data_IF_061738280249
#
_entry.id   IF_061738280249
#
_cell.length_a   1.000
_cell.length_b   1.000
_cell.length_c   1.000
_cell.angle_alpha   90.00
_cell.angle_beta   90.00
_cell.angle_gamma   90.00
#
_symmetry.space_group_name_H-M   'P 1'
#
loop_
_entity.id
_entity.type
_entity.pdbx_description
1 polymer ?
#
# COMPACT_ATOMS: atom_id res chain seq x y z
N UNK A 1 -4.97 -29.00 -3.17
CA UNK A 1 -6.14 -27.85 -4.00
C UNK A 1 -5.23 -27.45 -5.38
N UNK A 2 -6.05 -27.13 -5.88
CA UNK A 2 -5.65 -27.00 -6.94
C UNK A 2 -4.98 -24.70 -6.75
N UNK A 3 -4.34 -24.51 -6.96
CA UNK A 3 -3.42 -23.60 -6.89
C UNK A 3 -2.99 -22.71 -8.10
N UNK A 4 -3.11 -21.54 -8.06
CA UNK A 4 -3.04 -20.71 -9.60
C UNK A 4 -1.88 -19.80 -8.81
N UNK A 5 -0.43 -20.20 -9.18
CA UNK A 5 0.67 -19.46 -8.82
C UNK A 5 1.14 -18.20 -9.70
N UNK A 6 1.31 -17.12 -9.47
CA UNK A 6 1.04 -15.82 -9.91
C UNK A 6 2.80 -16.02 -9.95
N UNK A 7 3.45 -16.12 -11.73
CA UNK A 7 4.62 -16.10 -11.95
C UNK A 7 4.85 -14.62 -12.38
N UNK A 8 5.49 -13.38 -11.86
CA UNK A 8 6.01 -12.20 -12.05
C UNK A 8 7.36 -12.15 -12.89
N UNK A 9 8.30 -13.70 -13.57
CA UNK A 9 8.96 -13.49 -13.92
C UNK A 9 10.20 -13.04 -12.89
N UNK A 10 10.34 -12.81 -11.44
CA UNK A 10 10.77 -12.75 -10.56
C UNK A 10 10.95 -13.88 -9.54
N UNK A 11 12.26 -14.05 -8.85
CA UNK A 11 12.94 -14.99 -7.55
C UNK A 11 11.87 -15.41 -6.99
N UNK A 12 11.00 -14.58 -6.25
CA UNK A 12 10.25 -14.77 -5.52
C UNK A 12 8.81 -15.39 -5.70
N UNK A 13 7.93 -15.23 -6.79
CA UNK A 13 7.14 -15.89 -7.53
C UNK A 13 7.51 -16.87 -7.57
N UNK A 14 8.85 -17.24 -8.39
CA UNK A 14 8.89 -18.76 -8.68
C UNK A 14 9.49 -19.74 -7.11
N UNK A 15 10.35 -19.33 -6.34
CA UNK A 15 10.73 -20.05 -5.39
C UNK A 15 9.02 -20.16 -4.14
N UNK A 16 8.31 -18.99 -4.31
CA UNK A 16 6.85 -19.25 -3.56
C UNK A 16 5.75 -20.43 -4.64
N UNK A 17 6.20 -20.66 -6.07
CA UNK A 17 5.34 -21.51 -6.60
C UNK A 17 5.93 -22.85 -6.43
N UNK A 18 7.33 -23.23 -6.17
CA UNK A 18 8.09 -24.13 -5.81
C UNK A 18 7.60 -24.68 -4.68
N UNK A 19 7.54 -24.00 -3.76
CA UNK A 19 7.04 -24.45 -2.25
C UNK A 19 5.74 -24.49 -2.19
N UNK A 20 4.72 -24.13 -3.15
CA UNK A 20 3.44 -24.58 -2.90
C UNK A 20 3.18 -25.95 -3.59
N UNK A 21 4.13 -26.21 -4.58
CA UNK A 21 4.24 -27.63 -5.54
C UNK A 21 5.03 -28.52 -4.42
N UNK A 22 5.65 -28.24 -3.45
CA UNK A 22 6.14 -29.17 -2.53
C UNK A 22 5.70 -29.48 -1.52
N UNK A 23 4.17 -28.52 -0.94
CA UNK A 23 3.76 -28.74 -0.33
C UNK A 23 2.26 -29.69 -0.66
N UNK A 24 2.43 -29.90 -1.95
CA UNK A 24 1.50 -30.94 -2.42
C UNK A 24 0.13 -30.85 -3.41
N UNK A 25 0.31 -29.48 -3.47
CA UNK A 25 -1.06 -28.85 -4.39
C UNK A 25 -0.93 -28.91 -5.75
N UNK A 26 -1.53 -29.23 -6.24
CA UNK A 26 -1.97 -29.24 -7.96
C UNK A 26 -1.55 -27.55 -8.31
N UNK A 27 -0.89 -27.30 -8.33
CA UNK A 27 -0.05 -25.94 -9.30
C UNK A 27 0.05 -25.60 -10.68
N UNK A 28 -0.43 -24.74 -11.01
CA UNK A 28 -0.85 -23.81 -12.70
C UNK A 28 -0.27 -22.82 -12.72
N UNK A 29 0.97 -22.67 -12.94
CA UNK A 29 1.79 -21.18 -13.03
C UNK A 29 1.22 -19.98 -14.09
N UNK A 30 0.81 -18.92 -13.52
CA UNK A 30 0.42 -17.86 -14.85
C UNK A 30 1.22 -16.78 -14.75
N UNK A 31 1.40 -16.04 -15.97
CA UNK A 31 1.91 -15.04 -15.73
C UNK A 31 0.61 -14.04 -16.30
N UNK A 32 0.57 -12.72 -15.17
CA UNK A 32 -0.38 -11.81 -15.92
C UNK A 32 0.59 -10.60 -16.76
N UNK A 33 -0.01 -10.50 -18.03
CA UNK A 33 -0.09 -9.10 -18.52
C UNK A 33 -0.09 -8.18 -18.66
N UNK A 34 0.33 -6.99 -17.62
CA UNK A 34 -0.10 -5.72 -17.66
C UNK A 34 0.11 -4.55 -18.38
N UNK A 35 0.48 -4.46 -19.69
CA UNK A 35 0.68 -3.92 -20.54
C UNK A 35 0.80 -4.17 -21.61
N UNK A 36 -0.17 -3.20 -22.63
CA UNK A 36 -0.12 -3.34 -23.80
C UNK A 36 1.17 -2.90 -24.96
N UNK A 37 1.93 -2.43 -24.25
CA UNK A 37 3.28 -1.74 -24.89
C UNK A 37 4.38 -2.38 -24.27
N UNK A 38 4.60 -3.64 -24.45
CA UNK A 38 5.51 -4.78 -24.04
C UNK A 38 7.03 -4.86 -24.94
N UNK A 39 6.59 -4.44 -25.78
CA UNK A 39 7.70 -3.69 -26.84
C UNK A 39 9.01 -2.74 -26.34
N UNK A 40 8.48 -2.07 -25.51
CA UNK A 40 9.32 -0.88 -25.37
C UNK A 40 10.85 -2.02 -24.12
N UNK A 41 12.08 -2.30 -24.64
CA UNK A 41 12.93 -2.72 -24.62
C UNK A 41 13.22 -1.59 -23.16
N UNK A 42 13.72 -2.91 -21.96
CA UNK A 42 14.42 -2.29 -20.42
C UNK A 42 15.54 -1.28 -21.13
N UNK A 43 15.37 -0.24 -19.93
CA UNK A 43 16.36 0.17 -19.41
C UNK A 43 16.30 -0.22 -17.68
N UNK A 44 17.12 -1.33 -17.34
CA UNK A 44 17.38 -2.01 -16.35
C UNK A 44 16.12 -2.77 -15.93
N UNK A 45 16.42 -2.96 -13.86
CA UNK A 45 15.48 -3.76 -13.71
C UNK A 45 14.00 -3.26 -13.17
N UNK A 46 13.66 -2.48 -14.08
CA UNK A 46 12.64 -1.92 -13.62
C UNK A 46 11.01 -2.38 -14.61
N UNK A 47 9.96 -2.83 -13.46
CA UNK A 47 8.60 -3.38 -14.31
C UNK A 47 9.06 -4.83 -13.82
N UNK A 48 7.90 -5.56 -14.17
CA UNK A 48 7.60 -7.09 -14.18
C UNK A 48 6.32 -7.62 -15.19
N UNK A 49 6.17 -6.86 -16.84
CA UNK A 49 5.28 -7.27 -17.30
C UNK A 49 6.43 -7.24 -18.91
N UNK A 50 7.39 -7.31 -18.71
CA UNK A 50 8.16 -7.41 -19.84
C UNK A 50 8.09 -8.46 -20.88
N UNK A 51 8.25 -9.10 -22.17
CA UNK A 51 8.96 -9.77 -22.54
C UNK A 51 9.52 -11.23 -21.92
N UNK A 52 10.65 -10.76 -21.57
CA UNK A 52 11.55 -11.03 -20.64
C UNK A 52 11.00 -11.63 -19.18
N UNK A 53 10.23 -10.86 -18.83
CA UNK A 53 9.69 -11.74 -17.38
C UNK A 53 8.71 -13.06 -17.70
N UNK A 54 8.43 -12.53 -18.79
CA UNK A 54 7.40 -13.83 -19.41
C UNK A 54 7.93 -14.98 -19.67
N UNK A 55 9.14 -14.75 -20.05
CA UNK A 55 10.18 -16.01 -20.19
C UNK A 55 10.71 -16.68 -19.08
N UNK A 56 10.94 -15.46 -18.64
CA UNK A 56 11.40 -15.82 -17.17
C UNK A 56 10.65 -16.88 -16.37
N UNK A 57 9.43 -16.61 -16.44
CA UNK A 57 8.37 -16.73 -15.68
C UNK A 57 7.94 -18.24 -16.26
N UNK A 58 7.92 -18.07 -17.54
CA UNK A 58 7.73 -19.61 -18.28
C UNK A 58 8.90 -20.85 -17.78
N UNK A 59 10.56 -20.22 -18.30
CA UNK A 59 11.17 -21.34 -17.86
C UNK A 59 11.04 -21.38 -16.20
N UNK A 60 11.03 -21.01 -15.08
CA UNK A 60 10.68 -21.15 -14.07
C UNK A 60 9.78 -22.61 -13.53
N UNK A 61 8.57 -22.08 -14.64
CA UNK A 61 7.43 -23.03 -14.48
C UNK A 61 7.95 -24.45 -15.07
N UNK A 62 8.98 -24.86 -16.63
CA UNK A 62 9.58 -25.39 -16.91
C UNK A 62 10.32 -26.44 -15.91
N UNK A 63 11.49 -25.80 -15.16
CA UNK A 63 11.64 -26.23 -14.30
C UNK A 63 11.19 -27.05 -13.39
N UNK A 64 9.64 -26.30 -12.62
CA UNK A 64 9.13 -27.01 -11.58
C UNK A 64 7.88 -27.61 -12.20
N UNK A 65 8.43 -28.25 -13.32
CA UNK A 65 6.87 -29.31 -14.02
C UNK A 65 6.13 -29.14 -13.82
N UNK A 66 5.33 -27.64 -13.90
CA UNK A 66 3.86 -27.04 -13.93
C UNK A 66 3.53 -26.69 -15.42
N UNK A 67 1.96 -26.96 -15.63
CA UNK A 67 1.57 -26.16 -16.64
C UNK A 67 1.79 -24.51 -16.23
N UNK A 68 1.79 -23.81 -17.43
CA UNK A 68 2.03 -22.28 -17.97
C UNK A 68 0.91 -21.51 -18.50
N UNK A 69 0.55 -19.76 -18.37
CA UNK A 69 -0.43 -19.77 -19.06
C UNK A 69 -0.08 -18.40 -18.94
N UNK A 70 0.10 -17.54 -20.29
CA UNK A 70 -0.26 -16.23 -20.01
C UNK A 70 -1.25 -15.47 -20.37
N UNK A 71 -1.63 -15.13 -19.04
CA UNK A 71 -3.34 -14.14 -18.99
C UNK A 71 -2.61 -12.40 -19.65
N UNK A 72 -3.34 -12.05 -20.62
CA UNK A 72 -3.95 -10.34 -20.52
C UNK A 72 -4.83 -10.19 -19.88
N UNK A 73 -4.48 -8.76 -18.91
CA UNK A 73 -5.02 -8.32 -17.63
C UNK A 73 -4.74 -6.77 -17.97
N UNK A 74 -4.59 -6.41 -18.98
CA UNK A 74 -3.95 -5.04 -19.16
C UNK A 74 -4.73 -4.04 -19.42
N UNK A 75 -5.87 -4.41 -19.71
CA UNK A 75 -7.32 -3.78 -19.65
C UNK A 75 -7.90 -3.38 -18.74
N UNK A 76 -8.12 -4.61 -17.42
CA UNK A 76 -8.53 -4.55 -16.26
C UNK A 76 -7.34 -3.64 -15.57
N UNK A 77 -5.87 -3.48 -15.52
CA UNK A 77 -4.83 -2.79 -14.99
C UNK A 77 -4.63 -1.64 -15.29
N UNK A 78 -5.26 -0.88 -16.90
CA UNK A 78 -5.44 0.43 -16.83
C UNK A 78 -6.24 1.29 -16.58
N UNK A 79 -7.49 0.25 -16.69
CA UNK A 79 -8.97 0.70 -15.80
C UNK A 79 -8.94 0.92 -14.59
N UNK A 80 -8.19 0.18 -13.76
CA UNK A 80 -8.43 0.11 -12.46
C UNK A 80 -7.23 0.36 -11.69
N UNK A 81 -5.83 0.57 -11.99
CA UNK A 81 -5.17 1.00 -11.47
C UNK A 81 -4.11 2.40 -12.11
N UNK A 82 -4.57 2.28 -13.44
CA UNK A 82 -3.81 3.71 -14.08
C UNK A 82 -4.65 4.71 -13.98
N UNK A 83 -5.88 4.68 -14.72
CA UNK A 83 -6.93 5.31 -14.47
C UNK A 83 -7.32 6.05 -12.97
N UNK A 84 -6.99 5.16 -11.72
CA UNK A 84 -7.33 5.52 -10.76
C UNK A 84 -6.27 6.02 -10.34
N UNK A 85 -4.83 5.50 -10.26
CA UNK A 85 -4.09 6.64 -9.88
C UNK A 85 -3.94 8.05 -10.48
N UNK A 86 -4.01 8.40 -11.77
CA UNK A 86 -4.25 9.34 -12.61
C UNK A 86 -5.38 10.35 -11.91
N UNK A 87 -6.66 9.71 -11.82
CA UNK A 87 -8.14 10.33 -10.98
C UNK A 87 -7.47 10.99 -9.97
N UNK A 88 -7.01 10.00 -8.89
CA UNK A 88 -5.80 10.38 -7.71
C UNK A 88 -5.28 11.29 -7.61
N UNK A 89 -4.20 11.83 -8.87
CA UNK A 89 -3.28 13.10 -8.90
C UNK A 89 -4.22 13.94 -9.21
N UNK A 90 -5.10 13.99 -10.20
CA UNK A 90 -6.30 15.17 -10.26
C UNK A 90 -6.52 15.43 -9.62
N UNK A 91 -6.94 15.17 -8.20
CA UNK A 91 -7.62 15.52 -7.18
C UNK A 91 -6.82 16.09 -6.34
N UNK A 92 -5.63 16.19 -6.36
CA UNK A 92 -4.67 16.77 -5.56
C UNK A 92 -4.13 14.94 -4.98
N UNK A 93 -4.16 14.12 -4.47
CA UNK A 93 -3.81 12.80 -3.60
C UNK A 93 -2.45 12.28 -4.10
N UNK A 94 -2.47 11.75 -3.42
CA UNK A 94 -0.71 11.09 -3.40
C UNK A 94 -1.06 8.94 -3.22
N UNK A 95 -1.81 8.72 -4.68
CA UNK A 95 -2.20 6.86 -4.36
C UNK A 95 -0.67 6.36 -4.29
N UNK A 96 -1.20 4.98 -4.08
CA UNK A 96 -0.04 3.84 -4.02
C UNK A 96 -0.76 2.66 -4.78
N UNK A 97 -0.03 2.85 -6.23
CA UNK A 97 -0.74 1.80 -7.12
C UNK A 97 -0.41 0.68 -7.36
N UNK A 98 0.25 0.15 -6.33
CA UNK A 98 0.53 -1.27 -5.46
C UNK A 98 -0.44 -1.66 -4.73
N UNK A 99 -1.06 -0.82 -3.72
CA UNK A 99 -1.85 -1.63 -3.14
C UNK A 99 -2.96 -1.29 -4.20
N UNK A 100 -3.70 -0.62 -5.10
CA UNK A 100 -4.86 -0.71 -6.10
C UNK A 100 -4.71 -1.91 -6.59
N UNK A 101 -3.08 -2.11 -7.62
CA UNK A 101 -3.09 -3.60 -8.29
C UNK A 101 -3.47 -4.81 -7.40
N UNK A 102 -2.49 -4.86 -5.70
CA UNK A 102 -3.18 -5.85 -5.19
C UNK A 102 -4.56 -6.74 -4.92
N UNK A 103 -5.58 -4.87 -4.87
CA UNK A 103 -6.74 -4.87 -4.60
C UNK A 103 -7.45 -5.42 -6.07
N UNK A 104 -7.30 -4.77 -6.98
CA UNK A 104 -8.14 -4.56 -7.82
C UNK A 104 -7.52 -6.10 -8.71
N UNK A 105 -6.80 -6.29 -8.90
CA UNK A 105 -6.05 -6.86 -10.23
C UNK A 105 -5.49 -8.83 -9.69
N UNK A 106 -4.74 -8.38 -8.46
CA UNK A 106 -4.27 -9.89 -8.05
C UNK A 106 -5.44 -10.33 -7.13
N UNK A 107 -6.39 -10.07 -6.41
CA UNK A 107 -7.23 -10.62 -5.43
C UNK A 107 -9.05 -10.56 -5.98
N UNK A 108 -8.98 -9.54 -7.39
CA UNK A 108 -9.88 -9.51 -7.87
C UNK A 108 -9.96 -10.22 -9.00
N UNK A 109 -9.30 -9.64 -10.35
CA UNK A 109 -9.69 -9.80 -11.71
C UNK A 109 -8.89 -11.50 -11.94
N UNK A 110 -7.72 -11.80 -11.42
CA UNK A 110 -7.10 -12.71 -11.07
C UNK A 110 -7.79 -14.12 -10.65
N UNK A 111 -7.87 -13.74 -9.50
CA UNK A 111 -9.06 -14.64 -8.64
C UNK A 111 -9.71 -15.02 -9.15
N UNK A 112 -11.02 -14.06 -9.45
CA UNK A 112 -12.11 -14.34 -9.99
C UNK A 112 -12.24 -15.32 -11.13
N UNK A 113 -10.88 -14.98 -12.28
CA UNK A 113 -10.73 -15.54 -13.10
C UNK A 113 -10.15 -17.08 -13.09
N UNK A 114 -9.57 -17.07 -11.84
CA UNK A 114 -8.95 -18.59 -11.54
C UNK A 114 -10.37 -19.53 -10.43
N UNK A 115 -11.14 -18.44 -9.74
CA UNK A 115 -12.54 -19.29 -9.66
C UNK A 115 -13.05 -19.95 -10.17
N UNK A 116 -13.60 -19.21 -11.44
CA UNK A 116 -14.47 -19.42 -12.34
C UNK A 116 -13.48 -20.50 -13.22
N UNK A 117 -12.18 -21.09 -13.30
CA UNK A 117 -11.68 -21.92 -13.89
C UNK A 117 -11.00 -23.58 -13.00
N UNK A 118 -11.84 -23.28 -11.78
CA UNK A 118 -11.82 -24.16 -10.70
C UNK A 118 -10.30 -24.36 -10.09
N UNK A 119 -10.11 -23.44 -9.62
CA UNK A 119 -8.69 -23.31 -8.72
C UNK A 119 -9.39 -22.98 -7.53
N UNK A 120 -8.65 -23.13 -6.55
CA UNK A 120 -9.26 -23.01 -5.28
C UNK A 120 -8.37 -21.64 -4.52
N UNK A 121 -7.55 -21.41 -5.12
CA UNK A 121 -6.34 -19.98 -4.27
C UNK A 121 -5.73 -20.00 -5.17
N UNK A 122 -5.22 -18.62 -5.06
CA UNK A 122 -4.01 -18.10 -5.75
C UNK A 122 -2.78 -17.93 -4.61
N UNK A 123 -1.57 -18.21 -5.05
CA UNK A 123 -0.05 -18.11 -4.27
C UNK A 123 0.95 -17.12 -5.34
N UNK A 124 1.08 -16.28 -4.13
CA UNK A 124 2.13 -15.11 -4.86
C UNK A 124 3.58 -15.11 -4.04
N UNK A 125 4.36 -14.21 -4.60
CA UNK A 125 5.92 -14.02 -4.06
C UNK A 125 5.61 -13.03 -3.12
N UNK A 126 4.43 -12.87 -2.38
CA UNK A 126 5.00 -12.11 -1.49
C UNK A 126 5.32 -12.31 -0.19
N UNK A 127 5.58 -11.45 0.71
CA UNK A 127 6.46 -11.74 2.54
C UNK A 127 5.20 -11.45 2.85
N UNK A 128 4.32 -12.03 3.46
CA UNK A 128 3.12 -11.91 4.91
C UNK A 128 3.49 -13.24 5.20
N UNK A 129 2.77 -13.37 6.35
CA UNK A 129 2.09 -14.26 6.89
C UNK A 129 0.67 -14.36 7.24
N UNK A 130 -0.07 -15.41 6.70
CA UNK A 130 -1.52 -15.45 6.81
C UNK A 130 -1.66 -16.96 7.30
N UNK A 131 -2.66 -16.86 8.08
CA UNK A 131 -3.35 -18.17 8.95
C UNK A 131 -4.59 -18.32 8.29
N UNK A 132 -5.39 -19.53 8.62
CA UNK A 132 -6.54 -19.53 8.22
C UNK A 132 -7.04 -19.39 6.91
N UNK A 133 -7.99 -19.78 6.29
CA UNK A 133 -8.58 -20.07 4.48
C UNK A 133 -7.63 -21.01 3.90
N UNK A 134 -7.42 -20.60 2.80
CA UNK A 134 -6.51 -21.22 1.65
C UNK A 134 -5.14 -22.11 2.74
N UNK A 135 -4.63 -20.87 3.40
CA UNK A 135 -3.21 -21.39 4.39
C UNK A 135 -3.57 -22.56 4.97
N UNK A 136 -4.78 -22.86 6.16
CA UNK A 136 -5.36 -23.70 6.52
C UNK A 136 -5.90 -24.94 5.99
N UNK A 137 -6.46 -24.96 4.37
CA UNK A 137 -6.73 -25.66 4.29
C UNK A 137 -8.16 -25.50 3.38
N UNK A 138 -8.70 -24.33 4.02
CA UNK A 138 -10.12 -24.15 3.94
C UNK A 138 -9.76 -22.72 3.01
N UNK A 139 -10.09 -22.75 1.85
CA UNK A 139 -10.25 -21.53 0.93
C UNK A 139 -11.76 -21.12 0.61
N UNK A 140 -11.81 -19.76 1.06
CA UNK A 140 -12.56 -19.13 1.16
C UNK A 140 -13.84 -18.62 2.50
N UNK A 141 -12.47 -19.50 3.59
CA UNK A 141 -13.27 -19.25 5.13
C UNK A 141 -12.16 -18.38 5.75
N UNK A 142 -13.44 -17.46 6.32
CA UNK A 142 -12.65 -15.86 6.46
C UNK A 142 -12.37 -16.22 8.61
N UNK A 143 -13.04 -17.12 8.87
CA UNK A 143 -13.05 -17.44 10.63
C UNK A 143 -11.96 -16.69 11.04
N UNK A 144 -10.90 -17.79 11.02
CA UNK A 144 -9.83 -17.81 11.69
C UNK A 144 -8.93 -16.90 10.79
N UNK A 145 -9.08 -16.23 9.81
CA UNK A 145 -7.96 -15.31 9.04
C UNK A 145 -7.10 -14.49 9.82
N UNK A 146 -5.87 -14.57 9.59
CA UNK A 146 -5.29 -13.52 10.33
C UNK A 146 -4.10 -13.19 9.13
N UNK A 147 -3.90 -11.93 9.08
CA UNK A 147 -2.86 -11.53 7.96
C UNK A 147 -1.84 -10.90 9.17
N UNK A 148 -0.12 -10.87 8.93
CA UNK A 148 0.73 -10.74 10.07
C UNK A 148 2.08 -10.22 8.66
N UNK A 149 2.87 -9.73 9.43
CA UNK A 149 3.81 -9.04 8.92
C UNK A 149 4.53 -10.29 8.89
N UNK A 150 5.75 -10.07 7.38
CA UNK A 150 6.89 -11.02 7.17
C UNK A 150 7.64 -11.46 8.37
N UNK A 151 8.45 -12.76 8.13
CA UNK A 151 9.40 -12.83 9.40
C UNK A 151 10.98 -11.94 8.95
N UNK A 152 11.26 -11.98 7.41
CA UNK A 152 11.67 -10.85 7.23
C UNK A 152 11.05 -9.18 7.59
N UNK A 153 11.07 -8.76 8.32
CA UNK A 153 10.46 -7.32 8.22
C UNK A 153 11.61 -6.05 7.25
N UNK A 154 12.60 -6.46 6.37
CA UNK A 154 12.78 -5.51 5.21
C UNK A 154 12.13 -5.87 4.27
N UNK A 155 11.82 -6.79 4.04
CA UNK A 155 10.63 -7.30 2.77
C UNK A 155 9.74 -7.68 3.08
N UNK A 156 8.85 -7.12 4.67
CA UNK A 156 6.89 -7.25 4.87
C UNK A 156 6.20 -6.64 3.73
N UNK A 157 5.01 -7.10 3.03
CA UNK A 157 4.92 -6.80 2.61
C UNK A 157 3.60 -6.66 2.64
N UNK A 158 2.71 -6.98 3.91
CA UNK A 158 1.54 -7.57 4.61
C UNK A 158 0.80 -5.89 4.58
N UNK A 159 1.37 -4.63 4.63
CA UNK A 159 0.67 -3.07 4.10
C UNK A 159 0.38 -2.92 2.83
N UNK A 160 0.70 -3.69 1.78
CA UNK A 160 0.28 -3.33 0.72
C UNK A 160 -0.63 -4.51 0.16
N UNK A 161 -1.01 -5.69 1.19
CA UNK A 161 -1.78 -6.51 0.90
C UNK A 161 -3.47 -6.62 1.65
N UNK A 162 -3.35 -5.75 3.16
CA UNK A 162 -4.09 -5.39 3.51
C UNK A 162 -5.55 -4.85 3.47
N UNK A 163 -5.68 -3.86 1.92
CA UNK A 163 -6.69 -3.75 1.29
C UNK A 163 -7.61 -4.82 0.80
N UNK A 164 -7.16 -5.95 0.46
CA UNK A 164 -7.44 -6.83 -0.41
C UNK A 164 -8.67 -7.64 0.86
N UNK A 165 -8.74 -7.44 2.19
CA UNK A 165 -9.87 -7.64 2.98
C UNK A 165 -9.55 -8.94 3.14
N UNK A 166 -10.39 -9.83 4.23
CA UNK A 166 -10.86 -11.18 4.42
C UNK A 166 -11.04 -12.25 3.36
N UNK A 167 -11.91 -11.48 3.01
CA UNK A 167 -12.67 -12.14 1.58
C UNK A 167 -11.73 -12.48 0.58
N UNK A 168 -10.52 -11.41 -0.15
CA UNK A 168 -9.79 -12.19 -1.08
C UNK A 168 -8.60 -12.22 -0.42
N UNK A 169 -8.08 -12.58 0.67
CA UNK A 169 -7.04 -13.44 1.30
C UNK A 169 -7.60 -14.20 1.95
N UNK A 170 -8.68 -14.65 1.78
CA UNK A 170 -8.87 -16.20 2.47
C UNK A 170 -8.55 -17.26 1.62
N UNK A 171 -9.02 -16.66 0.17
CA UNK A 171 -8.05 -17.90 -0.93
C UNK A 171 -6.67 -17.42 -1.30
N UNK A 172 -5.68 -16.64 -0.64
CA UNK A 172 -4.49 -16.50 -0.97
C UNK A 172 -3.48 -17.07 -0.38
N UNK A 173 -2.44 -17.76 -0.89
CA UNK A 173 -1.33 -18.11 -0.60
C UNK A 173 0.28 -17.34 -0.50
N UNK A 174 0.60 -17.43 0.63
CA UNK A 174 2.16 -16.30 0.74
C UNK A 174 3.15 -17.14 1.24
N UNK A 175 3.69 -18.70 0.15
CA UNK A 175 4.50 -19.11 0.61
C UNK A 175 6.28 -18.54 1.13
N UNK A 176 6.22 -17.23 1.42
CA UNK A 176 7.71 -16.73 1.69
C UNK A 176 7.11 -16.02 3.12
N UNK A 177 6.44 -15.93 3.61
CA UNK A 177 5.41 -15.84 4.96
C UNK A 177 6.99 -15.66 6.13
N UNK A 178 7.03 -17.09 6.24
CA UNK A 178 8.40 -17.36 7.23
C UNK A 178 9.98 -17.02 6.53
N UNK A 179 10.21 -16.63 5.23
CA UNK A 179 11.36 -16.83 5.08
C UNK A 179 11.94 -16.35 5.67
N UNK A 180 13.30 -16.18 6.26
CA UNK A 180 14.09 -15.54 7.46
C UNK A 180 14.91 -14.51 6.40
N UNK A 181 15.34 -14.60 5.11
CA UNK A 181 15.90 -13.17 4.80
C UNK A 181 15.64 -13.72 2.94
N UNK A 182 15.38 -12.15 2.43
CA UNK A 182 16.14 -12.50 0.91
C UNK A 182 16.93 -13.32 0.36
N UNK A 183 18.00 -13.21 1.03
CA UNK A 183 19.13 -13.90 0.65
C UNK A 183 18.87 -15.17 0.68
N UNK A 184 18.18 -15.48 1.47
CA UNK A 184 17.86 -17.21 1.41
C UNK A 184 17.04 -17.73 0.67
N UNK A 185 16.16 -16.93 0.10
CA UNK A 185 14.95 -17.46 -1.17
C UNK A 185 15.67 -17.22 -2.43
N UNK A 186 16.89 -16.33 -2.25
CA UNK A 186 17.91 -16.48 -3.44
C UNK A 186 19.04 -17.68 -4.15
N UNK A 187 19.30 -18.10 -2.36
CA UNK A 187 19.96 -19.21 -2.62
C UNK A 187 18.82 -20.62 -2.72
N UNK A 188 17.94 -20.65 -2.12
CA UNK A 188 16.67 -21.89 -2.01
C UNK A 188 16.33 -21.71 -4.26
N UNK A 189 16.75 -20.35 -4.69
CA UNK A 189 16.13 -20.41 -6.12
C UNK A 189 17.51 -20.93 -6.87
N UNK A 190 18.71 -20.78 -6.40
CA UNK A 190 20.13 -21.21 -6.94
C UNK A 190 20.29 -23.01 -6.89
N UNK A 191 19.59 -23.51 -5.64
CA UNK A 191 19.65 -24.96 -5.40
C UNK A 191 18.89 -25.72 -6.48
N UNK A 192 17.57 -24.64 -6.30
CA UNK A 192 16.65 -25.87 -7.44
C UNK A 192 17.12 -25.55 -9.13
N UNK A 193 18.22 -24.58 -9.06
CA UNK A 193 18.17 -24.35 -10.59
C UNK A 193 17.45 -23.26 -10.98
N UNK A 194 16.74 -22.68 -10.68
CA UNK A 194 16.06 -21.16 -11.25
C UNK A 194 16.91 -20.27 -11.48
N UNK A 195 16.66 -19.86 -13.39
CA UNK A 195 17.46 -19.21 -13.77
C UNK A 195 17.21 -17.26 -12.99
N UNK A 196 16.44 -16.53 -12.48
CA UNK A 196 15.69 -16.25 -11.70
C UNK A 196 16.65 -15.74 -10.21
N UNK A 197 17.56 -16.76 -9.56
CA UNK A 197 18.17 -16.86 -8.35
C UNK A 197 19.16 -15.21 -8.20
N UNK A 198 19.76 -14.47 -9.13
CA UNK A 198 20.58 -13.50 -9.55
C UNK A 198 19.93 -12.05 -9.58
N UNK A 199 18.27 -12.32 -10.33
CA UNK A 199 17.57 -11.11 -10.78
C UNK A 199 17.41 -10.26 -9.48
N UNK A 200 17.79 -8.87 -10.37
CA UNK A 200 17.62 -7.85 -9.09
C UNK A 200 16.12 -7.60 -8.80
N UNK A 201 15.30 -7.19 -7.47
CA UNK A 201 14.07 -7.42 -7.25
C UNK A 201 13.67 -5.84 -7.80
N UNK A 202 12.38 -5.96 -8.66
CA UNK A 202 11.32 -5.29 -9.48
C UNK A 202 10.92 -3.66 -8.30
N UNK A 203 11.67 -2.55 -8.45
CA UNK A 203 11.12 -1.50 -7.52
C UNK A 203 11.07 -0.39 -8.41
N UNK A 204 10.47 0.81 -7.76
CA UNK A 204 9.38 1.77 -8.51
C UNK A 204 8.03 0.76 -8.86
N UNK A 205 7.29 2.43 -9.34
CA UNK A 205 5.99 1.90 -9.50
C UNK A 205 6.02 1.24 -11.58
N UNK A 206 5.27 0.05 -11.87
CA UNK A 206 5.51 -1.04 -12.41
C UNK A 206 4.93 -0.52 -14.20
N UNK A 207 4.19 0.63 -14.03
CA UNK A 207 3.88 1.33 -15.44
C UNK A 207 4.75 2.28 -15.94
N UNK A 208 5.67 3.02 -14.83
CA UNK A 208 6.56 4.13 -15.20
C UNK A 208 8.46 3.65 -15.41
N UNK A 209 8.32 2.70 -16.89
CA UNK A 209 9.29 2.27 -17.17
C UNK A 209 10.90 3.20 -16.84
N UNK A 210 10.53 4.50 -17.06
CA UNK A 210 11.93 5.20 -16.78
C UNK A 210 12.42 5.65 -15.64
N UNK A 211 11.48 5.44 -14.66
CA UNK A 211 11.17 5.75 -13.01
C UNK A 211 10.61 7.42 -13.02
N UNK A 212 10.64 7.89 -13.91
CA UNK A 212 10.06 9.49 -14.15
C UNK A 212 8.47 9.74 -13.29
N UNK A 213 8.22 9.32 -12.65
CA UNK A 213 6.53 9.43 -12.12
C UNK A 213 6.47 11.13 -12.83
N UNK A 214 7.16 12.07 -12.21
CA UNK A 214 6.66 13.49 -12.32
C UNK A 214 6.65 13.56 -14.32
N UNK A 215 7.03 12.85 -14.92
CA UNK A 215 7.34 12.97 -16.72
C UNK A 215 6.49 12.47 -17.07
N UNK A 216 5.46 11.14 -16.57
CA UNK A 216 4.82 10.00 -16.13
C UNK A 216 3.37 11.34 -16.47
N UNK A 217 3.14 11.43 -15.16
CA UNK A 217 1.98 12.87 -15.08
C UNK A 217 1.97 13.78 -15.79
N UNK A 218 3.02 14.78 -16.12
CA UNK A 218 2.86 15.69 -16.98
C UNK A 218 2.30 15.11 -18.97
N UNK A 219 2.85 13.94 -19.19
CA UNK A 219 2.42 13.22 -20.29
C UNK A 219 1.11 12.86 -20.54
N UNK A 220 0.28 12.29 -19.20
CA UNK A 220 -0.61 11.90 -18.97
C UNK A 220 -1.97 12.71 -18.73
N UNK A 221 -1.55 13.99 -18.18
CA UNK A 221 -2.79 14.79 -17.54
C UNK A 221 -2.24 16.31 -18.30
N UNK A 222 -1.07 16.71 -18.94
CA UNK A 222 -0.95 18.10 -19.64
C UNK A 222 -0.11 18.63 -18.43
N UNK A 223 0.33 20.03 -19.03
CA UNK A 223 0.91 20.46 -18.35
C UNK A 223 0.46 22.17 -17.76
N UNK A 224 -0.06 22.60 -17.23
CA UNK A 224 -0.36 23.54 -16.84
C UNK A 224 0.04 24.85 -15.64
N UNK A 225 0.79 25.85 -16.32
CA UNK A 225 1.62 26.61 -15.17
C UNK A 225 0.40 26.92 -14.23
N UNK A 226 1.11 26.98 -12.78
CA UNK A 226 0.32 27.34 -11.52
C UNK A 226 1.68 27.48 -10.43
N UNK A 227 1.49 27.73 -9.45
CA UNK A 227 2.30 29.09 -8.42
C UNK A 227 2.63 28.35 -7.32
N UNK A 228 3.90 27.93 -6.55
CA UNK A 228 4.48 27.93 -5.26
C UNK A 228 3.88 29.44 -4.72
N UNK A 229 3.47 29.07 -3.64
CA UNK A 229 2.98 29.71 -2.92
C UNK A 229 3.44 29.75 -1.22
N UNK A 230 3.55 30.62 -0.22
CA UNK A 230 4.07 30.46 1.17
C UNK A 230 2.27 30.02 1.59
N UNK A 231 2.67 29.92 3.01
CA UNK A 231 1.67 29.67 3.89
C UNK A 231 0.69 30.57 4.41
N UNK A 232 1.26 32.13 3.67
CA UNK A 232 0.48 33.27 3.72
C UNK A 232 0.35 34.29 2.14
N UNK A 233 0.60 33.34 1.31
CA UNK A 233 -0.07 33.25 0.13
C UNK A 233 0.86 34.30 -0.79
N UNK A 234 2.15 34.35 -0.34
CA UNK A 234 2.85 34.93 -1.06
C UNK A 234 3.79 34.22 -2.22
N UNK A 235 3.65 34.44 -3.25
CA UNK A 235 3.93 33.81 -4.63
C UNK A 235 5.83 33.73 -4.75
N UNK A 236 6.36 32.58 -4.48
CA UNK A 236 7.32 32.08 -4.10
C UNK A 236 8.12 31.28 -5.94
N UNK A 237 7.36 31.54 -6.73
CA UNK A 237 7.75 30.56 -8.03
C UNK A 237 6.59 30.07 -8.95
N UNK A 238 6.83 29.48 -10.08
CA UNK A 238 5.72 29.08 -10.68
C UNK A 238 6.42 27.31 -10.79
N UNK A 239 5.46 26.95 -11.13
CA UNK A 239 5.43 25.04 -11.75
C UNK A 239 4.52 24.84 -12.87
N UNK A 240 4.88 23.41 -13.19
CA UNK A 240 4.04 22.58 -14.89
C UNK A 240 3.14 21.94 -14.53
N UNK A 241 2.29 22.33 -12.95
CA UNK A 241 0.87 21.95 -12.40
C UNK A 241 1.34 21.25 -10.91
N UNK A 242 -0.08 21.09 -10.38
CA UNK A 242 0.34 20.64 -8.98
C UNK A 242 0.57 19.15 -8.59
N UNK A 243 0.80 18.54 -9.69
CA UNK A 243 0.52 16.86 -9.42
C UNK A 243 1.78 16.42 -9.79
N UNK A 244 2.63 17.28 -9.93
CA UNK A 244 3.98 17.29 -10.18
C UNK A 244 4.90 16.83 -8.42
N UNK A 245 3.88 16.87 -7.69
CA UNK A 245 4.25 17.64 -6.27
C UNK A 245 3.66 16.76 -4.74
N UNK A 246 4.70 15.97 -4.07
CA UNK A 246 4.01 15.65 -2.73
C UNK A 246 4.04 16.38 -1.95
N UNK A 247 3.36 15.66 -0.48
CA UNK A 247 3.04 16.51 0.26
C UNK A 247 4.18 15.98 1.42
N UNK A 248 5.23 17.27 1.64
CA UNK A 248 6.72 16.75 2.48
C UNK A 248 7.83 16.51 1.90
N UNK A 249 7.61 16.87 0.22
CA UNK A 249 8.43 16.78 -0.79
C UNK A 249 9.60 18.15 -0.12
N UNK A 250 11.00 17.97 -0.26
CA UNK A 250 11.82 19.19 -0.20
C UNK A 250 12.69 19.19 -1.58
N UNK A 251 13.15 18.51 -2.28
CA UNK A 251 13.56 18.51 -3.72
C UNK A 251 13.23 18.97 -4.95
N UNK A 252 13.21 19.65 -5.30
CA UNK A 252 12.89 19.63 -6.97
C UNK A 252 11.96 21.00 -7.01
N UNK A 253 11.37 21.50 -5.87
CA UNK A 253 11.44 22.90 -5.48
C UNK A 253 11.12 23.97 -6.68
N UNK A 254 12.26 23.81 -7.37
CA UNK A 254 12.68 24.96 -8.04
C UNK A 254 12.62 26.50 -7.40
N UNK A 255 12.76 26.53 -6.23
CA UNK A 255 12.77 27.94 -5.27
C UNK A 255 14.36 28.39 -5.46
N UNK A 256 14.05 29.45 -6.81
CA UNK A 256 15.88 30.38 -6.52
C UNK A 256 16.16 31.48 -5.12
N UNK A 257 14.93 31.60 -4.44
CA UNK A 257 15.21 32.32 -3.31
C UNK A 257 15.24 31.39 -1.89
N UNK A 258 16.38 31.71 -1.55
CA UNK A 258 16.22 31.10 -0.10
C UNK A 258 15.24 31.94 1.10
N UNK A 259 14.85 31.23 1.39
CA UNK A 259 14.02 31.76 2.65
C UNK A 259 14.53 32.46 3.58
N UNK A 260 13.94 33.27 4.35
CA UNK A 260 14.52 34.78 5.13
C UNK A 260 15.08 33.83 6.33
N UNK A 261 14.56 32.98 7.06
CA UNK A 261 15.33 32.13 7.88
C UNK A 261 16.38 31.02 7.35
N UNK A 262 16.94 30.92 6.53
CA UNK A 262 17.75 30.33 5.66
C UNK A 262 17.36 28.91 5.88
N UNK A 263 16.25 28.35 6.08
CA UNK A 263 15.58 27.09 5.97
C UNK A 263 15.14 26.18 5.14
N UNK A 264 15.20 24.74 5.07
CA UNK A 264 14.51 24.39 3.45
C UNK A 264 13.26 24.70 3.72
N UNK A 265 12.18 24.77 2.72
CA UNK A 265 10.96 24.49 2.28
C UNK A 265 10.49 22.90 1.86
N UNK A 266 8.96 22.90 1.83
CA UNK A 266 8.64 20.98 1.66
C UNK A 266 6.97 21.93 1.54
N UNK A 267 7.23 20.92 0.24
CA UNK A 267 5.32 20.94 0.08
C UNK A 267 4.37 20.81 1.49
N UNK A 268 3.43 21.56 1.72
CA UNK A 268 2.50 20.87 2.93
C UNK A 268 1.05 20.97 1.92
N UNK A 269 0.91 20.78 1.01
CA UNK A 269 -0.54 20.96 0.42
C UNK A 269 -0.12 21.36 -0.81
N UNK A 270 -1.42 20.42 -1.93
CA UNK A 270 -1.56 21.07 -3.33
C UNK A 270 -3.05 21.56 -3.29
N UNK A 271 -3.13 22.27 -3.97
CA UNK A 271 -4.44 23.07 -4.42
C UNK A 271 -5.39 22.79 -5.78
N UNK A 272 -4.97 21.80 -5.84
CA UNK A 272 -6.03 21.27 -7.09
C UNK A 272 -6.94 22.84 -8.12
N UNK A 273 -7.72 23.24 -7.63
CA UNK A 273 -8.92 24.53 -7.76
C UNK A 273 -7.99 25.38 -8.25
N UNK A 274 -6.89 25.98 -7.79
CA UNK A 274 -6.40 26.75 -7.96
C UNK A 274 -5.06 26.82 -8.56
N UNK A 275 -4.58 24.99 -9.14
CA UNK A 275 -3.22 25.11 -9.25
C UNK A 275 -2.25 25.75 -8.22
N UNK A 276 -2.49 25.84 -7.01
CA UNK A 276 -1.48 25.78 -6.82
C UNK A 276 -0.70 24.70 -5.46
N UNK A 277 1.25 25.19 -5.15
CA UNK A 277 1.49 24.07 -4.37
C UNK A 277 1.92 25.03 -3.11
N UNK A 278 1.49 24.95 -1.85
CA UNK A 278 1.75 25.39 -0.84
C UNK A 278 3.24 24.88 -0.07
N UNK A 279 3.98 25.87 -0.29
CA UNK A 279 5.14 25.32 0.65
C UNK A 279 5.74 26.59 1.44
N UNK A 280 5.96 25.62 2.83
CA UNK A 280 6.19 25.84 4.10
C UNK A 280 7.23 25.17 5.04
N UNK A 281 7.69 25.41 6.12
CA UNK A 281 8.65 24.99 7.28
C UNK A 281 8.18 23.79 7.54
N UNK A 282 8.93 22.67 7.96
CA UNK A 282 8.67 21.05 8.19
C UNK A 282 8.05 21.24 9.32
N UNK A 283 7.87 22.29 9.89
CA UNK A 283 7.23 21.96 11.77
C UNK A 283 5.25 21.82 11.23
N UNK A 284 4.64 22.58 9.63
CA UNK A 284 3.86 22.55 9.59
C UNK A 284 2.85 21.47 8.66
N UNK A 285 4.11 20.24 8.88
CA UNK A 285 3.89 19.17 8.56
C UNK A 285 3.32 18.15 9.43
N UNK A 286 3.73 18.38 10.61
CA UNK A 286 3.30 17.82 11.37
C UNK A 286 2.11 17.24 11.75
N UNK A 287 0.96 16.30 12.12
CA UNK A 287 0.32 15.48 12.45
C UNK A 287 0.18 15.06 13.53
N UNK A 288 -1.14 14.90 14.23
CA UNK A 288 -1.20 14.15 15.12
C UNK A 288 -2.74 13.41 15.59
N UNK A 289 -3.22 14.04 13.92
CA UNK A 289 -4.19 12.90 14.01
C UNK A 289 -4.43 12.76 12.67
N UNK A 290 -5.01 11.40 12.35
CA UNK A 290 -5.10 11.04 10.83
C UNK A 290 -6.64 10.60 10.97
N UNK A 291 -7.56 11.07 9.74
CA UNK A 291 -9.02 10.70 9.67
C UNK A 291 -8.72 9.80 7.61
N UNK A 292 -9.77 8.57 7.88
CA UNK A 292 -8.69 7.59 6.46
C UNK A 292 -10.35 7.12 6.37
N UNK A 293 -10.42 7.24 5.63
CA UNK A 293 -11.89 6.27 4.51
C UNK A 293 -11.78 5.04 4.07
N UNK A 294 -13.00 4.43 3.17
CA UNK A 294 -12.67 3.24 2.89
C UNK A 294 -12.17 2.39 3.73
N UNK A 295 -12.35 2.05 4.73
CA UNK A 295 -12.10 1.30 6.02
C UNK A 295 -12.21 -0.51 5.54
N UNK A 296 -11.28 -1.23 5.67
CA UNK A 296 -11.38 -2.55 5.65
C UNK A 296 -11.03 -3.23 7.09
N UNK A 297 -11.62 -3.77 7.32
CA UNK A 297 -11.36 -4.40 9.11
C UNK A 297 -10.85 -6.15 8.60
N UNK A 298 -9.80 -6.56 8.94
CA UNK A 298 -9.10 -7.45 9.04
C UNK A 298 -9.45 -8.54 10.16
N UNK A 299 -9.35 -7.72 11.30
CA UNK A 299 -9.80 -7.99 12.86
C UNK A 299 -11.22 -7.23 13.62
N UNK A 300 -11.67 -8.09 14.55
CA UNK A 300 -13.01 -7.47 15.29
C UNK A 300 -12.45 -6.12 16.42
N UNK A 301 -13.10 -5.15 16.07
CA UNK A 301 -12.79 -4.01 16.90
C UNK A 301 -13.20 -4.25 18.67
N UNK A 302 -12.94 -3.41 19.22
CA UNK A 302 -13.21 -3.87 20.75
C UNK A 302 -14.05 -2.25 21.16
N UNK A 303 -14.73 -2.47 22.47
CA UNK A 303 -15.09 -1.45 23.23
C UNK A 303 -14.12 -0.56 23.63
N UNK A 304 -13.36 1.05 22.96
CA UNK A 304 -12.47 1.67 23.96
C UNK A 304 -13.29 2.54 25.35
N UNK A 305 -12.89 1.79 26.04
CA UNK A 305 -13.59 2.89 27.30
C UNK A 305 -13.37 4.17 27.08
N UNK A 306 -14.32 5.02 28.25
CA UNK A 306 -14.28 6.58 27.93
C UNK A 306 -13.09 7.27 28.18
N UNK A 307 -11.61 6.67 28.87
CA UNK A 307 -11.10 7.18 29.27
C UNK A 307 -9.96 7.31 28.32
N UNK A 308 -10.11 6.57 27.21
CA UNK A 308 -9.42 6.21 25.65
C UNK A 308 -9.84 7.47 24.51
N UNK A 309 -11.08 7.86 25.00
CA UNK A 309 -11.62 9.10 23.75
C UNK A 309 -11.28 10.39 24.21
N UNK A 310 -10.09 10.88 25.06
CA UNK A 310 -10.28 12.17 25.92
C UNK A 310 -9.73 12.72 24.13
N UNK A 311 -10.73 13.74 23.35
CA UNK A 311 -10.24 14.66 22.93
C UNK A 311 -9.91 16.11 23.12
N UNK A 312 -8.46 16.80 23.07
CA UNK A 312 -7.92 17.79 23.81
C UNK A 312 -8.31 18.56 23.09
N UNK A 313 -9.08 19.49 23.42
CA UNK A 313 -9.20 20.56 22.62
C UNK A 313 -8.49 21.81 22.89
N UNK A 314 -7.73 22.20 22.01
CA UNK A 314 -6.34 23.30 21.81
C UNK A 314 -6.54 24.29 23.00
N UNK A 315 -6.74 24.80 23.86
CA UNK A 315 -6.13 25.65 24.77
C UNK A 315 -7.17 27.14 25.06
N UNK A 316 -7.63 27.42 26.08
CA UNK A 316 -8.43 28.52 26.41
C UNK A 316 -8.14 28.62 28.23
N UNK A 317 -7.43 29.67 28.13
CA UNK A 317 -6.87 29.85 29.59
C UNK A 317 -7.68 30.47 30.82
N UNK A 318 -7.80 30.27 31.82
CA UNK A 318 -8.07 31.43 32.93
C UNK A 318 -9.58 31.33 33.12
N UNK A 319 -9.83 30.77 34.46
CA UNK A 319 -10.86 31.48 35.19
C UNK A 319 -11.24 30.51 35.99
N UNK A 320 -11.81 30.99 37.68
CA UNK A 320 -12.14 30.16 38.69
C UNK A 320 -13.02 29.69 38.63
N UNK A 321 -13.03 27.53 38.90
CA UNK A 321 -14.44 26.86 39.10
C UNK A 321 -15.86 27.70 39.89
N UNK A 322 -16.96 27.35 39.02
CA UNK A 322 -18.50 27.14 39.57
C UNK A 322 -18.84 25.95 38.94
N UNK A 323 -19.40 25.49 40.44
CA UNK A 323 -19.97 24.09 40.06
C UNK A 323 -21.58 24.18 39.50
N UNK A 324 -21.85 24.43 38.16
CA UNK A 324 -22.81 24.32 37.22
C UNK A 324 -22.48 23.32 36.03
N UNK A 325 -23.75 22.39 36.32
CA UNK A 325 -24.35 21.52 34.71
C UNK A 325 -23.57 20.58 34.05
N UNK A 326 -23.38 19.14 34.92
CA UNK A 326 -23.30 18.01 33.73
C UNK A 326 -24.24 18.20 32.52
N UNK A 327 -23.46 18.75 31.15
CA UNK A 327 -23.93 18.80 30.38
C UNK A 327 -24.23 17.36 29.55
N UNK A 328 -25.68 16.47 29.42
CA UNK A 328 -26.17 15.64 28.96
C UNK A 328 -25.25 15.21 27.62
N UNK A 329 -24.84 14.61 27.44
CA UNK A 329 -24.25 14.18 25.50
C UNK A 329 -23.36 12.75 25.87
N UNK A 330 -24.42 11.49 25.94
CA UNK A 330 -23.46 10.19 25.71
C UNK A 330 -22.16 10.15 24.84
N UNK A 331 -21.07 10.23 25.17
CA UNK A 331 -19.81 9.63 24.92
C UNK A 331 -20.24 7.93 24.43
N UNK A 332 -20.81 7.96 23.17
CA UNK A 332 -20.41 6.41 22.53
C UNK A 332 -19.42 5.86 22.96
N UNK A 333 -18.98 4.76 23.37
CA UNK A 333 -17.84 3.58 23.39
C UNK A 333 -17.85 3.60 21.55
N UNK A 334 -16.86 4.17 21.39
CA UNK A 334 -16.29 4.49 19.95
C UNK A 334 -15.57 2.79 20.03
N UNK A 335 -15.87 2.17 19.06
CA UNK A 335 -15.31 0.59 18.72
C UNK A 335 -13.40 0.97 17.99
N UNK A 336 -12.58 0.07 18.46
CA UNK A 336 -11.28 0.27 17.90
C UNK A 336 -10.73 -0.46 18.62
N UNK A 337 -9.05 0.08 18.80
CA UNK A 337 -8.19 -0.26 19.58
C UNK A 337 -6.90 0.43 20.22
N UNK A 338 -6.68 0.37 21.60
CA UNK A 338 -5.51 1.36 21.90
C UNK A 338 -4.12 1.22 22.02
N UNK A 339 -3.49 1.56 21.76
CA UNK A 339 -1.85 1.29 21.95
C UNK A 339 -1.67 0.27 20.76
N UNK A 340 -1.83 0.70 19.76
CA UNK A 340 -1.78 0.18 18.33
C UNK A 340 -0.64 1.20 17.52
N UNK A 341 -0.31 0.30 16.59
CA UNK A 341 1.15 0.61 15.70
C UNK A 341 0.24 1.11 14.47
N UNK A 342 0.72 2.15 13.94
CA UNK A 342 -0.13 2.82 12.94
C UNK A 342 1.21 2.92 11.38
N UNK A 343 1.16 2.35 10.38
CA UNK A 343 1.84 2.50 9.47
C UNK A 343 0.93 3.23 8.45
N UNK A 344 1.73 4.00 7.60
CA UNK A 344 1.29 4.96 6.76
C UNK A 344 2.00 5.24 5.32
N UNK A 345 3.08 4.36 5.15
CA UNK A 345 4.07 3.96 4.37
C UNK A 345 4.49 2.67 3.78
N UNK A 346 4.70 2.18 2.79
CA UNK A 346 4.97 0.79 3.49
C UNK A 346 6.66 0.54 3.48
N UNK A 347 7.18 1.15 3.74
CA UNK A 347 8.68 1.06 4.47
C UNK A 347 8.95 2.27 5.09
N UNK A 348 7.95 3.15 5.45
CA UNK A 348 7.89 3.91 6.92
C UNK A 348 7.70 3.40 7.94
N UNK A 349 8.36 3.92 8.96
CA UNK A 349 8.74 3.58 10.51
C UNK A 349 6.83 3.55 10.75
N UNK A 350 5.95 2.09 11.72
CA UNK A 350 5.32 2.72 12.43
C UNK A 350 5.06 3.42 13.47
N UNK A 351 3.98 4.00 13.60
CA UNK A 351 4.03 4.95 15.16
C UNK A 351 2.81 4.68 15.88
N UNK A 352 3.15 4.34 17.26
CA UNK A 352 1.92 4.14 18.32
C UNK A 352 0.72 5.24 18.25
N UNK A 353 -0.43 4.58 18.27
CA UNK A 353 -1.54 5.11 18.26
C UNK A 353 -3.06 4.47 19.04
N UNK A 354 -3.73 5.54 19.18
CA UNK A 354 -5.03 4.85 19.99
C UNK A 354 -6.10 4.81 18.06
N UNK A 355 -6.45 3.67 18.26
CA UNK A 355 -7.62 4.23 16.53
C UNK A 355 -8.97 3.75 17.14
N UNK A 356 -9.75 4.39 16.48
CA UNK A 356 -11.29 4.32 16.44
C UNK A 356 -11.62 4.02 15.35
N UNK A 357 -12.48 3.64 15.04
CA UNK A 357 -13.34 2.85 13.57
C UNK A 357 -14.65 2.85 13.72
N UNK A 358 -15.45 3.66 12.52
CA UNK A 358 -16.73 3.65 12.54
C UNK A 358 -17.43 2.25 10.89
N UNK A 359 -17.19 1.13 11.57
CA UNK A 359 -17.57 -0.26 10.46
C UNK A 359 -18.81 0.36 8.95
N UNK A 360 -20.06 1.63 9.60
CA UNK A 360 -20.98 1.86 9.11
C UNK A 360 -20.88 3.22 8.21
N UNK A 361 -19.84 4.08 8.61
CA UNK A 361 -19.57 5.49 7.50
C UNK A 361 -18.38 4.48 6.97
N UNK A 362 -17.14 3.75 7.07
CA UNK A 362 -16.55 2.94 6.82
C UNK A 362 -15.06 4.09 6.79
N UNK A 363 -15.39 4.55 8.16
CA UNK A 363 -14.22 5.79 8.47
C UNK A 363 -13.16 5.08 9.47
N UNK A 364 -11.86 5.69 9.69
CA UNK A 364 -11.13 5.84 10.97
C UNK A 364 -10.70 6.87 11.36
N UNK A 365 -10.23 6.77 12.34
CA UNK A 365 -9.38 7.83 12.93
C UNK A 365 -8.53 7.66 14.21
N UNK A 366 -7.62 7.84 13.75
CA UNK A 366 -6.01 7.53 14.82
C UNK A 366 -5.40 8.88 15.26
N UNK A 367 -5.70 8.63 16.90
CA UNK A 367 -4.97 9.65 17.32
C UNK A 367 -3.34 9.42 17.86
N UNK A 368 -2.31 9.79 17.38
CA UNK A 368 -1.21 9.67 16.93
C UNK A 368 -0.33 9.80 18.55
N UNK A 369 0.44 9.30 19.04
CA UNK A 369 1.05 9.15 20.19
C UNK A 369 2.49 10.52 19.93
N UNK A 370 2.67 9.89 18.97
CA UNK A 370 3.94 10.88 18.40
C UNK A 370 3.70 11.38 16.86
N UNK A 371 4.16 12.96 16.75
CA UNK A 371 3.71 13.27 15.33
C UNK A 371 4.08 12.98 14.23
N UNK A 372 3.11 12.41 13.13
CA UNK A 372 4.05 12.16 11.47
C UNK A 372 3.92 13.34 10.86
N UNK A 373 4.94 12.98 10.24
CA UNK A 373 5.06 14.21 9.04
C UNK A 373 5.15 13.48 7.80
N UNK A 374 4.34 14.93 6.65
CA UNK A 374 4.20 14.59 5.36
C UNK A 374 3.14 13.59 5.11
N UNK A 375 2.26 13.31 5.97
CA UNK A 375 1.04 12.68 5.45
C UNK A 375 -0.09 13.01 4.31
N UNK A 376 0.18 12.53 3.46
CA UNK A 376 -0.83 13.09 2.05
C UNK A 376 -2.05 11.99 2.06
N UNK A 377 -2.90 12.72 1.21
CA UNK A 377 -4.44 12.34 0.90
C UNK A 377 -3.89 11.40 0.18
N UNK A 378 -4.34 10.50 -0.04
CA UNK A 378 -4.60 8.99 -1.06
C UNK A 378 -3.69 7.91 -0.37
N UNK A 379 -3.08 7.98 0.66
CA UNK A 379 -2.01 6.86 1.26
C UNK A 379 -2.79 6.05 1.99
N UNK A 380 -2.51 4.79 2.01
CA UNK A 380 -3.02 3.48 2.76
C UNK A 380 -2.52 4.40 4.04
N UNK A 381 -3.41 3.50 5.40
CA UNK A 381 -2.90 3.96 6.66
C UNK A 381 -3.53 2.50 7.22
N UNK A 382 -2.40 1.70 7.64
CA UNK A 382 -2.59 0.18 8.47
C UNK A 382 -2.28 0.28 9.81
N UNK A 383 -3.18 -0.32 10.32
CA UNK A 383 -3.23 -0.85 11.94
C UNK A 383 -2.58 -2.20 12.02
N UNK A 384 -1.67 -2.14 12.64
CA UNK A 384 -1.20 -3.34 13.25
C UNK A 384 -1.05 -3.26 15.04
N UNK A 385 -1.47 -4.65 15.66
CA UNK A 385 -2.00 -5.31 16.80
C UNK A 385 -1.48 -6.82 17.09
N UNK A 386 -2.40 -7.44 18.09
CA UNK A 386 -2.15 -8.21 18.13
C UNK A 386 -1.20 -8.40 19.69
N UNK A 387 -0.68 -9.97 20.01
CA UNK A 387 -0.22 -10.53 21.22
C UNK A 387 1.57 -9.78 20.52
N UNK A 388 1.95 -10.25 19.61
CA UNK A 388 3.15 -9.72 19.37
C UNK A 388 3.34 -8.54 18.36
N UNK A 389 1.76 -7.85 18.16
CA UNK A 389 2.32 -6.38 17.30
C UNK A 389 2.53 -6.21 15.74
N UNK A 390 2.65 -7.90 15.32
CA UNK A 390 2.85 -8.39 14.01
C UNK A 390 1.44 -8.16 12.86
N UNK A 391 0.13 -8.49 13.82
CA UNK A 391 -1.20 -8.74 13.20
C UNK A 391 -1.62 -7.55 12.43
N UNK A 392 -2.06 -7.16 10.96
CA UNK A 392 -2.94 -6.69 10.51
C UNK A 392 -4.67 -6.41 11.51
N UNK A 393 -4.90 -5.44 11.86
CA UNK A 393 -6.15 -5.45 12.36
C UNK A 393 -7.38 -4.17 11.65
N UNK A 394 -6.13 -3.62 10.63
CA UNK A 394 -7.32 -2.69 9.82
C UNK A 394 -6.23 -2.05 8.67
N UNK A 395 -7.04 -1.98 7.63
CA UNK A 395 -6.50 -0.87 6.67
C UNK A 395 -7.50 0.42 6.63
N UNK A 396 -7.25 1.35 5.88
CA UNK A 396 -8.24 2.69 5.49
C UNK A 396 -7.38 3.40 4.45
N UNK A 397 -7.77 4.66 3.88
CA UNK A 397 -7.65 5.49 2.66
C UNK A 397 -7.46 6.97 3.72
N UNK A 398 -6.44 7.43 3.80
CA UNK A 398 -5.93 8.50 4.14
C UNK A 398 -6.84 9.93 3.12
N UNK A 399 -8.03 10.62 4.28
CA UNK A 399 -9.06 11.59 3.09
C UNK A 399 -7.73 13.03 2.79
#
# INVERSE_FOLDING_TARGET
>A
MRVLAALSGGVDSAVAAARAVEAGHEVVGVHMALTRHRAQTRSGSRGCCSIEDSADARWAAEILGIPFYVWDLSEEFEDRVVADFLSEYRAGRTPNPCVRCNERVKFDALLERGLAMGFDAVATGHYARLTGGASSGRPGDTHDLCLSRAADAAKDQSYVLAVSGREGLSRALFPLGDAPSKAAVRAEAAERGLPVADKPDSYDICFVADGDTRGFLQRSLGTQEGTLVSPDGEVLGTHEGYFGFTVGQRKGLGLTRPAPDGQPRYVIATRPATNEVVVGPRELLSRHEIEADALVLLADPTALGPATLRTQSPGGQGGPESPGEAAPGVTEAGMGWAGVAVQVRAHGRPVSADVTVDPSSTTLHARLHEPLRGLAAGQSVVVYGGADGEQVLAQATVA
#
